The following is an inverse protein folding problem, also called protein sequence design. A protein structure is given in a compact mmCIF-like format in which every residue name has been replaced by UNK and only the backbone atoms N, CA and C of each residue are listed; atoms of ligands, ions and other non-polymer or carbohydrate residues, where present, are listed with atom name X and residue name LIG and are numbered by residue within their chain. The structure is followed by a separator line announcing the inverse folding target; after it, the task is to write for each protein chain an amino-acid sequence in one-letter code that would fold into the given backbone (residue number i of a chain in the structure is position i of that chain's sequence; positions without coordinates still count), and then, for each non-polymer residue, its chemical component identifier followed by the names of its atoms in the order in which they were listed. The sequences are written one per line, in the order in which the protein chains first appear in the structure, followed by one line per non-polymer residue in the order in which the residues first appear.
data_IF_743976287595
#
_entry.id   IF_743976287595
#
_cell.length_a   1.000
_cell.length_b   1.000
_cell.length_c   1.000
_cell.angle_alpha   90.00
_cell.angle_beta   90.00
_cell.angle_gamma   90.00
#
_symmetry.space_group_name_H-M   'P 1'
#
loop_
_entity.id
_entity.type
_entity.pdbx_description
1 polymer ?
#
# COMPACT_ATOMS: atom_id res chain seq x y z
N UNK A 1 -5.68 30.89 54.89
CA UNK A 1 -5.96 29.98 55.92
C UNK A 1 -6.83 28.64 56.06
N UNK A 2 -6.45 28.03 56.79
CA UNK A 2 -6.81 26.79 56.73
C UNK A 2 -6.67 25.26 56.32
N UNK A 3 -5.77 24.48 56.37
CA UNK A 3 -5.26 23.36 56.00
C UNK A 3 -6.24 22.26 56.95
N UNK A 4 -6.70 21.30 56.58
CA UNK A 4 -7.04 19.76 56.84
C UNK A 4 -6.17 18.77 56.33
N UNK A 5 -5.81 17.80 57.62
CA UNK A 5 -4.96 17.34 57.23
C UNK A 5 -5.44 15.81 57.25
N UNK A 6 -4.60 14.75 56.50
CA UNK A 6 -4.77 13.37 56.69
C UNK A 6 -5.23 12.67 57.71
N UNK A 7 -5.75 11.65 57.42
CA UNK A 7 -5.97 10.63 58.15
C UNK A 7 -5.58 8.91 57.65
N UNK A 8 -4.57 8.35 57.57
CA UNK A 8 -3.97 7.11 57.30
C UNK A 8 -5.06 6.00 57.78
N UNK A 9 -4.93 5.31 57.12
CA UNK A 9 -5.49 3.46 57.68
C UNK A 9 -4.59 2.56 57.14
N UNK A 10 -4.26 1.64 58.00
CA UNK A 10 -3.52 0.55 57.91
C UNK A 10 -3.64 -0.64 57.07
N UNK A 11 -3.08 -1.32 56.23
CA UNK A 11 -2.79 -2.68 55.92
C UNK A 11 -3.88 -3.88 56.52
N UNK A 12 -4.08 -4.82 55.81
CA UNK A 12 -4.43 -5.52 55.86
C UNK A 12 -4.24 -6.72 54.96
N UNK A 13 -3.02 -7.58 55.06
CA UNK A 13 -2.14 -8.61 54.05
C UNK A 13 -3.23 -9.74 53.85
N UNK A 14 -3.39 -10.02 52.11
CA UNK A 14 -4.16 -11.37 52.17
C UNK A 14 -3.52 -11.72 50.72
N UNK A 15 -3.05 -12.95 50.81
CA UNK A 15 -2.06 -13.72 49.87
C UNK A 15 -3.40 -14.36 48.97
N UNK A 16 -3.61 -13.79 47.68
CA UNK A 16 -3.89 -15.11 46.94
C UNK A 16 -3.10 -15.37 45.62
N UNK A 17 -2.92 -16.45 45.71
CA UNK A 17 -2.23 -17.31 44.93
C UNK A 17 -3.11 -16.97 43.59
N UNK A 18 -2.07 -16.64 42.91
CA UNK A 18 -2.61 -16.62 41.30
C UNK A 18 -2.52 -18.11 40.01
N UNK A 19 -2.92 -18.50 39.36
CA UNK A 19 -2.92 -19.78 39.32
C UNK A 19 -1.70 -19.29 37.39
N UNK A 20 -0.51 -19.54 38.03
CA UNK A 20 0.32 -19.82 36.15
C UNK A 20 -0.55 -20.16 34.94
N UNK A 21 -0.93 -19.38 34.12
CA UNK A 21 -1.37 -19.42 32.96
C UNK A 21 -0.42 -19.69 32.18
N UNK A 22 -0.01 -20.97 31.68
CA UNK A 22 1.34 -20.86 30.58
C UNK A 22 0.65 -20.77 29.42
N UNK A 23 1.19 -19.31 28.72
CA UNK A 23 1.04 -19.08 27.55
C UNK A 23 1.57 -19.97 26.43
N UNK A 24 1.05 -21.00 26.04
CA UNK A 24 1.36 -21.36 25.05
C UNK A 24 2.34 -20.73 23.85
N UNK A 25 3.14 -20.60 23.44
CA UNK A 25 4.40 -20.04 22.66
C UNK A 25 3.89 -20.68 21.17
N UNK A 26 2.94 -19.90 20.33
CA UNK A 26 2.53 -20.38 19.19
C UNK A 26 4.02 -20.05 18.31
N UNK A 27 4.33 -21.29 17.93
CA UNK A 27 5.25 -21.08 16.41
C UNK A 27 5.05 -20.25 15.47
N UNK A 28 5.99 -19.30 15.92
CA UNK A 28 6.17 -18.23 14.68
C UNK A 28 7.07 -19.13 13.68
N UNK A 29 6.53 -18.41 12.62
CA UNK A 29 7.23 -18.80 11.36
C UNK A 29 8.79 -18.71 11.23
N UNK A 30 10.02 -19.27 11.18
CA UNK A 30 11.20 -19.20 10.79
C UNK A 30 11.31 -18.36 10.15
N UNK A 31 11.20 -16.83 10.43
CA UNK A 31 11.94 -15.75 9.56
C UNK A 31 13.71 -15.86 9.86
N UNK A 32 14.48 -16.41 8.68
CA UNK A 32 15.62 -16.75 8.46
C UNK A 32 16.20 -15.63 9.58
N UNK A 33 16.81 -15.74 10.09
CA UNK A 33 17.71 -14.78 11.09
C UNK A 33 19.32 -14.32 10.43
N UNK A 34 18.63 -13.25 9.31
CA UNK A 34 20.06 -12.77 8.66
C UNK A 34 20.37 -11.92 9.84
N UNK A 35 21.98 -11.89 9.59
CA UNK A 35 22.72 -11.17 10.50
C UNK A 35 22.52 -10.01 10.90
N UNK A 36 21.85 -9.34 12.00
CA UNK A 36 21.72 -8.02 12.33
C UNK A 36 20.99 -6.34 11.76
N UNK A 37 21.20 -6.73 10.57
CA UNK A 37 20.86 -5.50 9.89
C UNK A 37 19.43 -5.16 8.84
N UNK A 38 19.47 -6.23 7.95
CA UNK A 38 18.07 -6.21 7.19
C UNK A 38 16.89 -7.19 7.79
N UNK A 39 15.78 -6.67 7.62
CA UNK A 39 14.58 -7.12 8.34
C UNK A 39 13.33 -7.45 7.16
N UNK A 40 13.40 -9.19 7.28
CA UNK A 40 12.58 -9.29 6.12
C UNK A 40 13.32 -9.19 4.75
N UNK A 41 12.56 -9.28 3.10
CA UNK A 41 13.07 -9.25 2.09
C UNK A 41 12.78 -8.26 1.48
N UNK A 42 13.30 -7.70 0.49
CA UNK A 42 13.41 -6.90 -0.54
C UNK A 42 12.24 -6.61 -1.19
N UNK A 43 10.96 -5.43 -1.42
CA UNK A 43 10.04 -5.19 -1.94
C UNK A 43 10.10 -4.57 -3.01
N UNK A 44 9.61 -5.28 -4.16
CA UNK A 44 9.59 -4.44 -5.79
C UNK A 44 8.23 -2.96 -5.34
N UNK A 45 8.69 -1.62 -5.42
CA UNK A 45 7.22 -1.02 -5.02
C UNK A 45 6.98 -0.02 -6.55
N UNK A 46 6.33 0.02 -7.13
CA UNK A 46 5.42 1.18 -8.26
C UNK A 46 5.19 0.17 -9.27
N UNK A 47 4.06 0.48 -10.02
CA UNK A 47 3.25 -0.24 -11.25
C UNK A 47 4.40 -0.60 -12.40
N UNK A 48 4.61 1.01 -12.92
CA UNK A 48 4.94 1.34 -14.17
C UNK A 48 6.67 0.99 -13.98
N UNK A 49 7.16 0.54 -15.23
CA UNK A 49 8.54 -0.04 -15.32
C UNK A 49 9.44 1.30 -15.66
N UNK A 50 9.15 2.44 -15.90
CA UNK A 50 9.87 3.81 -15.66
C UNK A 50 9.77 4.29 -14.62
N UNK A 51 9.36 4.05 -13.80
CA UNK A 51 9.23 4.14 -11.93
C UNK A 51 9.27 3.08 -10.91
N UNK A 52 9.79 2.24 -10.35
CA UNK A 52 10.39 1.69 -9.81
C UNK A 52 11.27 1.90 -8.79
N UNK A 53 11.11 1.14 -7.56
CA UNK A 53 11.49 1.59 -6.66
C UNK A 53 12.01 -0.29 -6.08
N UNK A 54 13.34 -0.34 -5.06
CA UNK A 54 13.50 -1.54 -4.50
C UNK A 54 13.51 -1.12 -2.97
N UNK A 55 12.35 -1.25 -2.12
CA UNK A 55 12.74 -1.02 -0.47
C UNK A 55 12.98 -2.04 0.01
N UNK A 56 14.02 -1.91 1.37
CA UNK A 56 14.38 -2.70 2.24
C UNK A 56 14.42 -2.43 3.55
N UNK A 57 13.90 -3.03 4.25
CA UNK A 57 13.62 -2.73 5.93
C UNK A 57 14.37 -2.92 6.55
N UNK A 58 14.68 -2.28 7.57
CA UNK A 58 16.33 -1.91 8.68
C UNK A 58 16.21 -2.59 9.92
N UNK A 59 17.01 -2.91 10.46
CA UNK A 59 17.15 -3.04 12.03
C UNK A 59 17.65 -2.14 12.88
N UNK A 60 18.32 -1.50 12.27
CA UNK A 60 19.12 -0.40 12.48
C UNK A 60 19.79 0.43 11.58
N UNK A 61 20.28 1.42 12.39
CA UNK A 61 21.80 2.55 11.44
C UNK A 61 22.77 1.67 10.14
N UNK A 62 22.10 2.01 9.14
CA UNK A 62 22.68 0.83 7.54
C UNK A 62 22.58 1.97 6.58
N UNK A 63 23.94 1.00 5.17
CA UNK A 63 23.59 1.64 4.56
C UNK A 63 23.63 0.50 3.44
N UNK A 64 23.54 0.47 2.05
CA UNK A 64 23.58 -0.63 1.38
C UNK A 64 23.99 -0.57 -0.42
N UNK A 65 23.10 -1.14 -1.05
CA UNK A 65 23.25 -0.73 -2.83
C UNK A 65 21.89 -2.17 -3.24
N UNK A 66 21.35 -1.77 -4.13
CA UNK A 66 20.54 -2.86 -4.48
C UNK A 66 21.83 -3.00 -5.89
N UNK A 67 21.49 -4.81 -6.55
CA UNK A 67 22.03 -5.03 -7.88
C UNK A 67 20.98 -5.50 -8.69
N UNK A 68 20.68 -4.83 -9.84
CA UNK A 68 19.95 -5.50 -10.88
C UNK A 68 20.76 -5.97 -12.25
N UNK A 69 19.76 -6.91 -12.55
CA UNK A 69 19.92 -7.41 -14.22
C UNK A 69 18.79 -7.55 -15.11
N UNK A 70 18.80 -6.76 -15.95
CA UNK A 70 17.65 -6.80 -16.74
C UNK A 70 17.48 -7.71 -18.38
N UNK A 71 16.84 -8.45 -18.06
CA UNK A 71 16.63 -9.67 -19.66
C UNK A 71 17.83 -10.28 -19.68
N UNK A 72 18.33 -10.78 -18.03
CA UNK A 72 19.56 -11.50 -18.46
C UNK A 72 20.74 -10.62 -18.46
N UNK A 73 20.50 -9.59 -18.61
CA UNK A 73 22.12 -8.46 -18.84
C UNK A 73 23.14 -8.40 -17.75
N UNK A 74 24.02 -7.51 -18.00
CA UNK A 74 25.11 -7.28 -16.92
C UNK A 74 24.26 -7.00 -15.96
N UNK A 75 24.95 -7.23 -14.44
CA UNK A 75 24.50 -6.84 -13.29
C UNK A 75 24.56 -5.13 -13.10
N UNK A 76 24.07 -4.69 -12.91
CA UNK A 76 24.49 -2.98 -12.93
C UNK A 76 24.21 -2.89 -10.89
N UNK A 77 24.99 -1.73 -10.49
CA UNK A 77 24.78 -1.70 -8.75
C UNK A 77 23.87 -0.51 -9.00
N UNK A 78 22.94 -0.21 -7.92
CA UNK A 78 22.49 0.99 -7.76
C UNK A 78 22.47 0.83 -6.27
N UNK A 79 23.25 2.56 -6.55
CA UNK A 79 22.92 3.08 -4.80
C UNK A 79 21.79 3.99 -4.40
N UNK A 80 21.25 3.67 -3.18
CA UNK A 80 20.42 5.12 -2.87
C UNK A 80 20.96 5.95 -2.40
N UNK A 81 21.56 7.02 -3.88
CA UNK A 81 21.94 8.15 -3.76
C UNK A 81 21.46 9.33 -3.59
N UNK A 82 21.83 10.41 -2.95
CA UNK A 82 21.33 11.65 -2.90
C UNK A 82 21.78 12.75 -3.21
N UNK A 83 21.98 13.66 -3.93
CA UNK A 83 23.13 14.88 -4.06
C UNK A 83 24.33 14.29 -3.83
N UNK A 84 25.19 13.37 -4.35
CA UNK A 84 26.59 12.80 -3.84
C UNK A 84 26.56 12.17 -2.73
N UNK A 85 25.32 12.25 -1.41
CA UNK A 85 25.24 11.55 -0.80
C UNK A 85 24.59 9.61 -0.55
N UNK A 86 25.41 8.90 -0.21
CA UNK A 86 24.86 7.59 -0.61
C UNK A 86 23.68 7.74 1.12
N UNK A 87 22.71 6.57 0.80
CA UNK A 87 21.60 6.95 1.63
C UNK A 87 22.17 6.22 3.17
N UNK A 88 22.03 6.67 4.28
CA UNK A 88 22.39 6.48 5.73
C UNK A 88 21.37 6.20 6.76
N UNK A 89 20.06 5.29 6.97
CA UNK A 89 19.28 5.26 7.34
C UNK A 89 19.13 4.18 8.37
N UNK A 90 17.85 4.33 9.40
CA UNK A 90 17.64 3.29 10.46
C UNK A 90 16.68 2.60 10.22
N UNK A 91 15.70 2.30 9.39
CA UNK A 91 14.16 2.21 9.27
C UNK A 91 14.23 1.59 7.28
N UNK A 92 14.44 2.24 6.53
CA UNK A 92 14.47 1.56 5.32
C UNK A 92 15.48 2.49 4.12
N UNK A 93 15.98 1.68 3.33
CA UNK A 93 16.74 2.05 2.18
C UNK A 93 15.28 1.41 1.04
N UNK A 94 15.63 2.72 0.34
CA UNK A 94 14.77 2.94 -1.10
C UNK A 94 15.43 3.06 -2.04
N UNK A 95 15.89 2.19 -3.46
CA UNK A 95 16.69 2.27 -4.13
C UNK A 95 15.83 2.21 -5.68
N UNK A 96 16.01 4.02 -5.87
CA UNK A 96 14.90 3.96 -7.22
C UNK A 96 16.05 3.65 -8.31
N UNK A 97 15.21 2.77 -9.16
CA UNK A 97 15.44 2.27 -10.43
C UNK A 97 15.76 3.21 -11.61
N UNK A 98 16.39 2.65 -12.79
CA UNK A 98 16.15 4.05 -13.84
C UNK A 98 15.52 2.97 -14.56
N UNK A 99 14.51 3.86 -15.82
CA UNK A 99 13.84 3.13 -16.25
C UNK A 99 13.49 2.18 -16.77
N UNK A 100 12.97 0.66 -16.78
CA UNK A 100 13.10 0.06 -17.25
C UNK A 100 12.02 -0.62 -18.40
N UNK A 101 12.33 -1.07 -19.20
CA UNK A 101 11.49 -1.94 -20.32
C UNK A 101 10.32 -2.46 -20.49
N UNK A 102 9.36 -1.96 -21.04
CA UNK A 102 7.78 -3.12 -20.38
C UNK A 102 8.28 -4.53 -20.83
N UNK A 103 7.52 -5.33 -19.93
CA UNK A 103 8.06 -6.77 -20.08
C UNK A 103 8.92 -7.19 -19.71
N UNK A 104 9.48 -6.03 -18.99
CA UNK A 104 11.29 -6.95 -19.30
C UNK A 104 11.06 -7.44 -17.75
N UNK A 105 12.21 -8.78 -17.95
CA UNK A 105 12.38 -9.53 -16.60
C UNK A 105 13.77 -8.68 -15.61
N UNK A 106 13.13 -8.66 -14.43
CA UNK A 106 13.90 -7.89 -13.31
C UNK A 106 14.46 -8.96 -12.39
N UNK A 107 16.01 -9.20 -12.39
CA UNK A 107 16.69 -10.09 -11.13
C UNK A 107 16.78 -9.06 -10.49
N UNK A 108 17.23 -9.19 -9.00
CA UNK A 108 17.40 -8.17 -8.21
C UNK A 108 17.80 -9.01 -7.17
N UNK A 109 19.03 -7.94 -6.30
CA UNK A 109 19.00 -8.89 -5.02
C UNK A 109 19.85 -7.21 -4.12
N UNK A 110 19.92 -7.12 -2.73
CA UNK A 110 19.98 -5.81 -2.00
C UNK A 110 21.34 -6.74 -1.03
N UNK A 111 22.35 -5.65 -0.74
CA UNK A 111 23.07 -5.72 0.01
C UNK A 111 23.15 -4.36 0.92
N UNK A 112 23.26 -4.65 2.63
CA UNK A 112 23.12 -3.97 3.52
C UNK A 112 24.42 -4.56 4.44
N UNK A 113 24.93 -3.21 5.25
CA UNK A 113 25.87 -3.35 6.19
C UNK A 113 25.47 -2.25 7.08
N UNK A 114 25.72 -2.70 8.48
CA UNK A 114 25.56 -1.59 9.36
C UNK A 114 26.15 -0.54 9.30
N UNK A 115 25.95 0.59 9.84
CA UNK A 115 26.93 1.72 9.64
C UNK A 115 27.04 2.65 10.92
N UNK A 116 27.87 2.93 11.35
CA UNK A 116 28.62 3.74 12.97
C UNK A 116 29.57 4.82 12.71
N UNK A 117 29.04 5.80 12.72
CA UNK A 117 29.84 7.36 13.09
C UNK A 117 30.30 7.49 13.90
N UNK A 118 31.85 7.11 14.16
CA UNK A 118 32.29 7.63 15.45
C UNK A 118 32.96 9.17 15.33
N UNK A 119 33.22 9.69 14.11
CA UNK A 119 33.03 11.17 14.00
C UNK A 119 32.93 11.13 12.48
N UNK A 120 33.19 12.62 12.03
CA UNK A 120 32.35 12.83 10.43
C UNK A 120 33.65 12.48 9.63
N UNK A 121 34.90 11.61 10.33
CA UNK A 121 36.24 11.58 9.59
C UNK A 121 36.30 10.00 9.92
N UNK A 122 35.84 9.39 10.95
CA UNK A 122 35.98 7.96 10.81
C UNK A 122 34.53 7.05 10.72
N UNK A 123 34.01 6.53 9.95
CA UNK A 123 33.02 5.80 9.47
C UNK A 123 33.41 4.12 10.13
N UNK A 124 33.09 3.80 10.12
CA UNK A 124 32.99 1.76 10.06
C UNK A 124 32.08 1.63 9.44
N UNK A 125 31.63 0.56 8.94
CA UNK A 125 31.36 -0.46 7.78
C UNK A 125 31.08 -1.63 8.75
N UNK A 126 29.98 -2.77 8.42
CA UNK A 126 29.74 -3.85 9.40
C UNK A 126 29.91 -4.67 7.97
N UNK A 127 30.22 -5.90 8.22
CA UNK A 127 29.52 -7.07 7.36
C UNK A 127 28.75 -7.11 6.31
N UNK A 128 28.96 -7.02 5.24
CA UNK A 128 27.91 -7.29 3.89
C UNK A 128 26.96 -8.34 4.16
N UNK A 129 25.85 -8.01 4.26
CA UNK A 129 24.63 -8.97 3.98
C UNK A 129 23.65 -8.83 2.66
N UNK A 130 24.28 -10.08 2.14
CA UNK A 130 23.52 -10.34 0.43
C UNK A 130 21.83 -11.00 0.69
N UNK A 131 20.80 -10.24 0.53
CA UNK A 131 19.48 -11.25 -0.29
C UNK A 131 19.44 -12.08 -0.78
N UNK A 132 18.79 -13.16 -0.84
CA UNK A 132 18.32 -13.74 -1.72
C UNK A 132 18.50 -13.06 -3.30
N UNK A 133 18.17 -14.10 -4.50
CA UNK A 133 17.77 -13.39 -5.62
C UNK A 133 16.39 -13.53 -5.95
N UNK A 134 15.83 -12.30 -6.17
CA UNK A 134 14.35 -12.28 -6.97
C UNK A 134 14.37 -11.98 -8.20
N UNK A 135 12.97 -12.60 -8.71
CA UNK A 135 12.73 -11.99 -10.33
C UNK A 135 11.34 -11.17 -10.43
N UNK A 136 11.18 -10.11 -10.72
CA UNK A 136 10.15 -9.58 -11.47
C UNK A 136 9.60 -9.62 -13.00
N UNK A 137 8.30 -9.16 -12.97
CA UNK A 137 8.32 -9.41 -14.57
C UNK A 137 7.75 -8.12 -14.36
N UNK A 138 8.32 -7.01 -15.09
CA UNK A 138 7.88 -5.39 -15.11
C UNK A 138 6.00 -5.57 -16.34
N UNK A 139 5.54 -4.93 -15.68
CA UNK A 139 4.02 -4.72 -16.00
C UNK A 139 4.49 -4.32 -17.85
N UNK A 140 4.05 -5.07 -18.48
CA UNK A 140 3.46 -4.61 -20.24
C UNK A 140 1.91 -4.14 -20.76
N UNK A 141 1.89 -3.05 -21.11
CA UNK A 141 0.81 -3.01 -22.15
C UNK A 141 0.48 -3.46 -22.79
N UNK A 142 1.33 -4.07 -23.93
CA UNK A 142 1.44 -4.65 -25.07
C UNK A 142 0.70 -6.23 -24.49
N UNK A 143 0.51 -6.92 -23.57
CA UNK A 143 0.11 -8.08 -23.19
C UNK A 143 -1.31 -8.32 -23.64
N UNK A 144 -1.80 -9.00 -23.83
CA UNK A 144 -2.77 -9.88 -24.45
C UNK A 144 -3.76 -9.88 -23.16
N UNK A 145 -3.53 -10.14 -22.27
CA UNK A 145 -3.95 -10.49 -20.72
C UNK A 145 -3.37 -10.29 -19.47
N UNK A 146 -3.86 -10.20 -18.55
CA UNK A 146 -3.22 -9.58 -16.78
C UNK A 146 -4.02 -9.89 -16.05
N UNK A 147 -3.36 -9.91 -14.94
CA UNK A 147 -4.21 -10.61 -13.61
C UNK A 147 -3.87 -9.57 -12.42
N UNK A 148 -4.38 -9.03 -11.62
CA UNK A 148 -4.05 -8.35 -9.98
C UNK A 148 -5.05 -8.81 -9.16
N UNK A 149 -4.35 -8.81 -7.97
CA UNK A 149 -4.70 -8.19 -6.83
C UNK A 149 -5.26 -7.66 -5.82
N UNK A 150 -6.15 -6.92 -5.27
CA UNK A 150 -6.40 -5.90 -4.47
C UNK A 150 -6.88 -6.61 -3.07
N UNK A 151 -5.72 -5.38 -2.47
CA UNK A 151 -6.18 -5.73 -0.86
C UNK A 151 -6.68 -4.35 0.01
N UNK A 152 -7.65 -4.17 0.37
CA UNK A 152 -8.16 -2.72 1.81
C UNK A 152 -7.75 -3.43 2.34
N UNK A 153 -7.52 -2.02 3.55
CA UNK A 153 -8.46 -2.26 5.03
C UNK A 153 -7.43 -3.19 5.91
N UNK A 154 -6.10 -3.23 5.62
CA UNK A 154 -5.54 -4.37 6.61
C UNK A 154 -5.21 -4.05 8.09
N UNK A 155 -5.37 -2.71 8.47
CA UNK A 155 -4.94 -1.89 10.05
C UNK A 155 -3.79 -2.74 10.45
N UNK A 156 -2.78 -3.83 9.76
CA UNK A 156 -1.51 -4.11 10.95
C UNK A 156 -2.26 -5.05 11.10
N UNK A 157 -3.21 -5.90 10.66
CA UNK A 157 -3.58 -7.10 11.32
C UNK A 157 -2.76 -8.21 10.85
N UNK A 158 -1.72 -8.83 11.42
CA UNK A 158 -0.72 -9.85 10.78
C UNK A 158 -1.21 -11.12 10.65
N UNK A 159 -2.20 -11.46 10.68
CA UNK A 159 -3.16 -12.76 10.46
C UNK A 159 -4.02 -12.43 9.44
N UNK A 160 -4.21 -11.36 8.60
CA UNK A 160 -4.63 -10.71 8.10
C UNK A 160 -3.73 -10.65 7.39
N UNK A 161 -2.80 -9.85 7.04
CA UNK A 161 -1.80 -10.02 6.23
C UNK A 161 -0.67 -11.32 6.19
N UNK A 162 -1.08 -12.04 6.38
CA UNK A 162 -0.25 -13.20 6.38
C UNK A 162 -1.22 -14.51 5.40
N UNK A 163 -2.49 -14.29 5.99
CA UNK A 163 -3.71 -14.76 5.01
C UNK A 163 -3.37 -14.48 3.48
N UNK A 164 -3.61 -12.96 3.72
CA UNK A 164 -4.02 -12.20 2.06
C UNK A 164 -2.31 -12.23 1.10
N UNK A 165 -1.34 -13.03 1.80
CA UNK A 165 -0.10 -12.65 1.39
C UNK A 165 0.01 -14.35 1.19
N UNK A 166 -0.39 -15.27 1.60
CA UNK A 166 -0.72 -16.71 1.12
C UNK A 166 -1.12 -16.98 -0.42
N UNK A 167 -2.37 -15.98 -0.28
CA UNK A 167 -3.35 -16.41 -1.42
C UNK A 167 -3.20 -15.09 -2.55
N UNK A 168 -2.17 -14.36 -2.31
CA UNK A 168 -1.36 -13.74 -3.36
C UNK A 168 -0.41 -14.84 -3.83
N UNK A 169 0.59 -15.03 -3.24
CA UNK A 169 1.24 -16.45 -3.36
C UNK A 169 1.41 -17.07 -4.92
N UNK A 170 0.02 -17.66 -3.99
CA UNK A 170 -0.77 -18.96 -5.14
C UNK A 170 -1.46 -18.47 -6.14
N UNK A 171 -1.99 -16.99 -6.36
CA UNK A 171 -2.69 -16.49 -7.66
C UNK A 171 -1.65 -15.83 -8.81
N UNK A 172 0.09 -15.50 -8.07
CA UNK A 172 1.31 -15.23 -8.79
C UNK A 172 0.09 -14.64 -9.94
N UNK A 173 -0.06 -12.99 -9.38
CA UNK A 173 -0.85 -11.34 -9.65
C UNK A 173 0.72 -11.10 -10.89
N UNK A 174 0.38 -10.22 -11.88
CA UNK A 174 1.22 -9.62 -12.45
C UNK A 174 1.33 -8.19 -11.48
N UNK A 175 0.49 -7.33 -10.74
CA UNK A 175 0.99 -6.65 -9.81
C UNK A 175 0.26 -6.77 -8.60
N UNK A 176 0.07 -6.65 -6.91
CA UNK A 176 -0.53 -6.34 -6.39
C UNK A 176 -0.90 -4.69 -5.86
N UNK A 177 -2.24 -4.38 -5.64
CA UNK A 177 -2.59 -3.23 -5.53
C UNK A 177 -3.09 -3.07 -3.70
N UNK A 178 -2.42 -2.47 -3.26
CA UNK A 178 -3.01 -2.03 -1.68
C UNK A 178 -3.34 -0.68 -1.45
N UNK A 179 -4.40 -0.97 -1.59
CA UNK A 179 -6.06 0.07 -1.81
C UNK A 179 -6.17 0.67 -0.58
N UNK A 180 -4.80 1.48 0.87
CA UNK A 180 -5.42 2.20 1.57
C UNK A 180 -5.76 1.28 2.82
N UNK A 181 -5.38 2.00 3.91
CA UNK A 181 -5.35 1.70 5.22
C UNK A 181 -4.57 0.30 5.63
N UNK A 182 -3.19 0.94 5.17
CA UNK A 182 -2.19 -0.58 5.78
C UNK A 182 -1.96 -0.52 7.67
N UNK A 183 -2.37 0.51 8.12
CA UNK A 183 -1.77 0.84 9.11
C UNK A 183 -3.48 1.57 10.12
N UNK A 184 -3.40 1.67 11.62
CA UNK A 184 -4.17 2.42 12.13
C UNK A 184 -4.09 3.92 12.05
N UNK A 185 -2.61 4.54 12.56
CA UNK A 185 -2.95 5.57 12.50
C UNK A 185 -0.82 5.42 12.20
N UNK A 186 -0.26 6.90 11.73
CA UNK A 186 1.41 6.87 11.44
C UNK A 186 1.90 7.28 12.67
N UNK A 187 2.24 6.96 13.58
CA UNK A 187 3.08 7.61 15.34
C UNK A 187 4.22 7.90 14.78
N UNK A 188 5.09 6.64 14.52
CA UNK A 188 6.53 6.85 14.93
C UNK A 188 7.21 6.02 13.82
N UNK A 189 8.60 6.55 13.15
CA UNK A 189 9.25 5.67 11.55
C UNK A 189 9.27 4.79 12.23
N UNK A 190 9.81 4.76 13.39
CA UNK A 190 10.71 3.34 14.16
C UNK A 190 9.42 1.81 13.87
N UNK A 191 7.99 2.27 13.74
CA UNK A 191 7.30 1.13 13.43
C UNK A 191 7.06 1.11 12.10
N UNK A 192 6.95 2.21 10.94
CA UNK A 192 6.56 2.74 9.47
C UNK A 192 7.08 1.45 8.62
N UNK A 193 8.88 0.61 8.88
CA UNK A 193 9.06 -0.18 8.41
C UNK A 193 8.10 -1.44 8.47
N UNK A 194 7.59 -1.49 9.74
CA UNK A 194 6.40 -2.94 9.97
C UNK A 194 5.07 -2.86 9.40
N UNK A 195 4.67 -1.27 9.15
CA UNK A 195 3.25 -0.81 8.64
C UNK A 195 3.49 -1.42 7.18
N UNK A 196 4.12 -0.55 6.30
CA UNK A 196 4.51 -0.35 5.16
C UNK A 196 5.42 -1.31 3.86
N UNK A 197 6.69 -1.40 4.78
CA UNK A 197 7.92 -2.13 3.32
C UNK A 197 7.93 -3.55 4.35
N UNK A 198 8.12 -4.29 5.46
CA UNK A 198 7.77 -5.40 5.72
C UNK A 198 6.34 -5.63 6.70
N UNK A 199 5.43 -5.40 6.34
CA UNK A 199 4.24 -5.52 7.11
C UNK A 199 4.25 -7.08 7.78
N UNK A 200 4.22 -6.57 9.58
CA UNK A 200 3.79 -7.93 10.04
C UNK A 200 4.79 -8.67 9.89
N UNK A 201 6.12 -8.33 9.45
CA UNK A 201 6.88 -9.33 9.31
C UNK A 201 7.21 -10.12 7.78
N UNK A 202 6.11 -9.93 7.14
CA UNK A 202 6.24 -10.67 6.02
C UNK A 202 6.37 -9.57 4.75
N UNK A 203 7.34 -11.06 3.95
CA UNK A 203 8.07 -10.59 2.84
C UNK A 203 6.81 -10.61 1.48
N UNK A 204 6.07 -9.53 1.03
CA UNK A 204 5.13 -9.11 0.15
C UNK A 204 5.90 -8.33 -0.99
N UNK A 205 5.32 -8.75 -2.15
CA UNK A 205 5.70 -8.12 -3.63
C UNK A 205 6.94 -7.98 -3.86
N UNK A 206 8.14 -9.57 -3.07
CA UNK A 206 9.35 -9.86 -3.92
C UNK A 206 9.21 -10.03 -5.20
N UNK A 207 8.18 -10.39 -6.00
CA UNK A 207 7.82 -10.94 -7.50
C UNK A 207 6.82 -10.82 -7.89
N UNK A 208 6.19 -9.63 -7.94
CA UNK A 208 5.26 -8.72 -8.40
C UNK A 208 5.47 -7.56 -7.93
N UNK A 209 5.24 -6.56 -8.83
CA UNK A 209 5.39 -4.87 -8.11
C UNK A 209 4.34 -4.78 -7.05
N UNK A 210 3.93 -3.69 -6.37
CA UNK A 210 3.66 -3.12 -5.36
C UNK A 210 2.86 -2.15 -5.91
N UNK A 211 1.59 -1.57 -6.08
CA UNK A 211 1.07 -0.33 -6.56
C UNK A 211 0.76 0.01 -4.93
N UNK A 212 1.06 0.69 -4.70
CA UNK A 212 0.37 1.65 -3.08
C UNK A 212 -0.27 2.57 -3.13
N UNK A 213 -1.44 2.65 -2.45
CA UNK A 213 -2.14 3.66 -2.66
C UNK A 213 -2.43 4.16 -0.96
N UNK A 214 -2.87 5.61 -0.62
CA UNK A 214 -3.00 5.66 0.84
C UNK A 214 -4.75 5.74 1.37
N UNK A 215 -4.90 5.05 2.29
CA UNK A 215 -6.09 5.61 2.86
C UNK A 215 -5.83 6.83 3.91
N UNK A 216 -7.39 7.34 4.32
CA UNK A 216 -7.54 7.88 5.35
C UNK A 216 -6.58 7.60 7.04
N UNK A 217 -5.78 6.39 7.29
CA UNK A 217 -5.45 5.86 8.32
C UNK A 217 -4.01 6.20 8.16
N UNK A 218 -3.74 6.34 6.69
CA UNK A 218 -2.50 6.13 6.21
C UNK A 218 -1.59 7.67 6.43
N UNK A 219 -2.64 8.76 6.66
CA UNK A 219 -2.46 10.07 6.43
C UNK A 219 -3.00 10.56 7.75
N UNK A 220 -2.82 9.91 9.28
CA UNK A 220 -2.81 10.09 10.36
C UNK A 220 -1.86 9.90 11.20
N UNK A 221 -1.43 10.98 11.89
CA UNK A 221 -0.18 11.03 12.81
C UNK A 221 0.74 11.61 12.62
N UNK A 222 2.03 11.96 13.39
CA UNK A 222 2.64 13.07 13.43
C UNK A 222 3.63 12.40 11.91
N UNK A 223 3.99 11.03 12.04
CA UNK A 223 4.68 10.23 11.09
C UNK A 223 4.24 10.33 9.55
N UNK A 224 2.71 10.20 9.29
CA UNK A 224 2.48 10.35 8.22
C UNK A 224 3.31 11.27 7.05
N UNK A 225 3.41 11.82 7.14
CA UNK A 225 4.71 12.82 6.00
C UNK A 225 5.83 11.95 5.73
N UNK A 226 6.00 11.00 6.22
CA UNK A 226 6.94 9.90 5.98
C UNK A 226 6.82 8.58 4.95
N UNK A 227 5.43 8.79 4.80
CA UNK A 227 4.60 7.55 4.48
C UNK A 227 5.74 7.15 2.99
N UNK A 228 5.90 8.13 2.00
CA UNK A 228 6.57 8.16 0.54
C UNK A 228 8.02 7.41 1.29
N UNK A 229 8.37 7.69 1.95
CA UNK A 229 10.15 7.17 2.63
C UNK A 229 9.93 6.17 2.41
N UNK A 230 8.73 5.30 3.33
CA UNK A 230 8.80 3.64 3.47
C UNK A 230 7.82 2.79 2.06
N UNK A 231 7.14 3.64 1.65
CA UNK A 231 6.59 3.25 0.35
C UNK A 231 6.98 3.72 -1.34
N UNK A 232 6.48 3.91 -2.33
CA UNK A 232 6.68 4.18 -3.64
C UNK A 232 5.82 4.70 -4.33
N UNK A 233 5.71 5.94 -4.60
CA UNK A 233 4.59 6.54 -5.59
C UNK A 233 5.17 6.58 -6.68
N UNK A 234 4.97 6.61 -8.19
CA UNK A 234 5.31 7.35 -9.25
C UNK A 234 5.20 8.69 -8.74
N UNK A 235 4.79 9.34 -8.18
CA UNK A 235 4.15 11.30 -8.54
C UNK A 235 3.69 11.38 -6.78
N UNK A 236 4.22 12.54 -5.86
CA UNK A 236 4.42 12.76 -4.61
C UNK A 236 3.05 13.01 -4.02
N UNK A 237 1.86 13.01 -5.04
CA UNK A 237 0.50 13.15 -4.14
C UNK A 237 -0.18 11.81 -4.39
N UNK A 238 0.78 10.77 -4.29
CA UNK A 238 0.52 8.95 -4.34
C UNK A 238 -1.22 9.12 -5.14
N UNK A 239 -1.30 9.88 -6.44
CA UNK A 239 -1.73 9.84 -7.48
C UNK A 239 -0.99 9.35 -9.15
N UNK A 240 -1.55 8.60 -9.51
CA UNK A 240 -0.69 8.52 -10.86
C UNK A 240 -1.61 7.04 -11.64
N UNK A 241 -1.29 6.94 -12.82
CA UNK A 241 -2.11 6.21 -13.76
C UNK A 241 -0.75 4.70 -14.05
N UNK A 242 -1.63 3.73 -14.70
CA UNK A 242 -0.19 2.64 -15.38
C UNK A 242 -1.23 1.35 -16.39
N UNK A 243 -0.93 1.27 -16.84
CA UNK A 243 -1.55 -0.20 -18.07
C UNK A 243 -0.30 -1.29 -17.37
N UNK A 244 -1.68 -2.15 -17.72
CA UNK A 244 -0.97 -3.74 -17.54
C UNK A 244 -2.15 -4.53 -18.38
N UNK A 245 -1.32 -4.95 -19.47
CA UNK A 245 -1.79 -5.63 -20.64
C UNK A 245 -3.21 -4.88 -20.92
N UNK A 246 -4.88 -5.24 -21.25
CA UNK A 246 -5.62 -4.53 -21.70
C UNK A 246 -6.27 -3.35 -20.63
N UNK A 247 -5.95 -3.23 -19.08
CA UNK A 247 -6.14 -2.87 -18.64
C UNK A 247 -5.66 -1.26 -18.06
N UNK A 248 -5.97 -0.31 -17.85
CA UNK A 248 -5.76 0.97 -17.79
C UNK A 248 -6.52 1.47 -16.15
N UNK A 249 -5.05 1.77 -15.34
CA UNK A 249 -5.82 1.59 -13.66
C UNK A 249 -5.04 3.18 -13.57
N UNK A 250 -6.44 4.04 -13.11
CA UNK A 250 -6.34 5.34 -12.06
C UNK A 250 -5.94 4.60 -10.63
N UNK A 251 -5.33 5.71 -9.82
CA UNK A 251 -5.21 5.06 -8.83
C UNK A 251 -4.92 6.77 -8.01
N UNK A 252 -6.02 7.07 -7.56
CA UNK A 252 -6.49 8.66 -6.82
C UNK A 252 -6.44 8.46 -5.44
N UNK A 253 -6.06 9.33 -4.52
CA UNK A 253 -6.12 9.50 -2.87
C UNK A 253 -6.90 10.27 -2.60
N UNK A 254 -7.97 9.67 -2.27
CA UNK A 254 -9.14 10.41 -1.35
C UNK A 254 -8.78 11.42 -0.34
N UNK A 255 -7.41 11.26 0.37
CA UNK A 255 -7.16 11.85 1.36
C UNK A 255 -7.96 11.58 2.47
N UNK A 256 -8.16 12.27 3.46
CA UNK A 256 -9.32 12.25 4.77
C UNK A 256 -10.66 12.04 4.37
N UNK A 257 -11.66 11.33 5.83
CA UNK A 257 -12.66 11.04 5.60
C UNK A 257 -13.78 12.30 5.99
N UNK A 258 -12.79 13.35 6.20
CA UNK A 258 -13.15 14.67 6.98
C UNK A 258 -12.73 16.05 6.27
N UNK A 259 -13.93 17.06 6.39
CA UNK A 259 -13.39 18.16 5.55
C UNK A 259 -12.16 18.77 6.60
N UNK A 260 -10.72 19.60 5.72
CA UNK A 260 -9.84 20.31 5.86
C UNK A 260 -10.27 21.41 7.06
N UNK A 261 -11.60 21.80 7.42
CA UNK A 261 -11.98 22.45 8.29
C UNK A 261 -12.66 22.23 9.50
N UNK A 262 -12.06 20.78 9.67
CA UNK A 262 -12.59 19.59 10.81
C UNK A 262 -11.88 20.14 12.36
N UNK A 263 -12.02 20.36 13.24
CA UNK A 263 -11.31 21.00 14.09
C UNK A 263 -10.36 20.09 14.62
N UNK A 264 -10.25 19.03 14.44
CA UNK A 264 -9.41 17.37 14.83
C UNK A 264 -8.19 17.96 14.24
N UNK A 265 -8.37 18.23 13.25
CA UNK A 265 -6.67 19.14 12.12
C UNK A 265 -6.06 20.00 12.49
N UNK A 266 -6.61 20.87 12.91
CA UNK A 266 -5.84 21.95 13.64
C UNK A 266 -5.10 22.66 12.35
N UNK A 267 -5.94 23.08 11.03
CA UNK A 267 -5.06 23.32 10.12
C UNK A 267 -3.93 22.75 9.49
N UNK A 268 -3.80 21.19 9.86
CA UNK A 268 -2.38 21.11 9.76
C UNK A 268 -3.12 19.78 8.63
N UNK A 269 -3.44 20.45 7.89
CA UNK A 269 -4.41 19.06 6.54
C UNK A 269 -4.43 20.09 5.52
N UNK A 270 -4.66 19.95 4.15
CA UNK A 270 -4.95 20.81 2.98
C UNK A 270 -5.51 19.56 1.60
N UNK A 271 -6.12 18.93 1.95
CA UNK A 271 -6.73 17.74 0.97
C UNK A 271 -7.55 18.39 0.27
N UNK A 272 -8.44 19.52 0.03
CA UNK A 272 -8.85 20.18 -0.88
C UNK A 272 -8.10 20.85 -2.13
N UNK A 273 -6.80 21.35 -1.27
CA UNK A 273 -5.91 21.68 -2.59
C UNK A 273 -5.42 20.17 -3.04
N UNK A 274 -5.26 19.58 -2.61
CA UNK A 274 -4.36 18.13 -3.18
C UNK A 274 -5.60 17.61 -4.31
N UNK A 275 -7.27 17.45 -3.63
CA UNK A 275 -8.13 17.20 -5.16
C UNK A 275 -8.29 18.09 -5.97
N UNK A 276 -7.79 19.20 -6.06
CA UNK A 276 -8.07 20.12 -6.96
C UNK A 276 -6.17 19.86 -7.49
N UNK A 277 -5.70 19.49 -7.57
CA UNK A 277 -4.30 19.26 -8.41
C UNK A 277 -4.61 17.51 -8.69
N UNK A 278 -5.23 16.80 -8.14
CA UNK A 278 -5.42 15.31 -8.70
C UNK A 278 -6.40 15.73 -10.10
N UNK A 279 -7.24 16.39 -10.03
CA UNK A 279 -8.75 16.74 -10.42
C UNK A 279 -7.85 17.13 -12.11
N UNK A 280 -6.84 18.24 -11.92
CA UNK A 280 -6.28 19.08 -13.01
C UNK A 280 -5.43 17.75 -13.63
N UNK A 281 -4.61 16.73 -13.10
CA UNK A 281 -4.01 15.90 -13.48
C UNK A 281 -5.00 15.03 -14.26
N UNK A 282 -5.92 15.01 -13.71
CA UNK A 282 -6.67 13.61 -14.21
C UNK A 282 -7.53 13.81 -15.36
N UNK A 283 -7.81 15.43 -15.64
CA UNK A 283 -8.10 15.78 -17.09
C UNK A 283 -6.83 15.65 -18.36
N UNK A 284 -5.92 15.64 -18.07
CA UNK A 284 -4.76 15.32 -18.82
C UNK A 284 -4.30 13.89 -19.32
N UNK A 285 -4.46 12.76 -17.88
CA UNK A 285 -4.14 11.78 -17.83
C UNK A 285 -5.14 10.91 -19.20
N UNK A 286 -6.48 11.77 -18.71
CA UNK A 286 -7.77 10.31 -19.59
C UNK A 286 -7.54 11.13 -21.28
N UNK A 287 -6.69 11.62 -21.54
CA UNK A 287 -6.76 12.46 -23.08
C UNK A 287 -5.25 11.57 -23.71
N UNK A 288 -4.73 10.76 -22.93
CA UNK A 288 -3.41 10.32 -23.36
C UNK A 288 -3.31 8.95 -23.90
N UNK A 289 -3.35 8.58 -25.21
CA UNK A 289 -3.22 7.69 -26.35
C UNK A 289 -3.76 6.41 -25.74
N UNK A 290 -2.60 6.02 -24.84
CA UNK A 290 -1.90 4.68 -23.96
C UNK A 290 -3.82 4.33 -22.92
N UNK A 291 -3.84 5.26 -22.15
CA UNK A 291 -5.08 5.36 -21.55
C UNK A 291 -6.22 5.00 -22.43
N UNK A 292 -6.38 5.94 -23.44
CA UNK A 292 -7.70 6.12 -24.06
C UNK A 292 -8.22 4.52 -25.20
N UNK A 293 -7.27 4.22 -25.56
CA UNK A 293 -6.82 2.97 -25.93
C UNK A 293 -6.75 1.48 -25.17
N UNK A 294 -6.88 2.04 -23.89
CA UNK A 294 -7.60 0.59 -23.21
C UNK A 294 -8.57 0.19 -23.16
N UNK A 295 -9.30 -1.33 -23.49
CA UNK A 295 -10.09 -2.03 -23.08
C UNK A 295 -10.91 -1.66 -21.84
N UNK A 296 -10.28 -2.06 -20.98
CA UNK A 296 -10.44 -1.88 -19.79
C UNK A 296 -9.59 -0.73 -18.67
N UNK A 297 -11.07 -0.14 -17.94
CA UNK A 297 -10.36 1.41 -17.55
C UNK A 297 -11.09 1.31 -15.92
N UNK A 298 -9.95 0.93 -14.72
CA UNK A 298 -10.34 1.02 -13.21
C UNK A 298 -9.97 2.24 -13.03
N UNK A 299 -10.99 2.81 -11.55
CA UNK A 299 -10.70 3.78 -11.12
C UNK A 299 -10.55 3.03 -9.29
N UNK A 300 -9.17 3.56 -8.84
CA UNK A 300 -8.87 2.94 -7.94
C UNK A 300 -9.18 3.64 -6.44
N UNK A 301 -9.83 3.74 -4.90
CA UNK A 301 -9.58 4.80 -4.53
C UNK A 301 -10.15 4.60 -2.79
N UNK A 302 -9.53 4.97 -1.81
CA UNK A 302 -9.64 4.24 -0.89
C UNK A 302 -11.25 4.30 -0.53
N UNK A 303 -11.24 5.85 0.20
CA UNK A 303 -12.78 6.05 0.46
C UNK A 303 -13.97 5.77 -0.64
N UNK A 304 -14.99 4.95 -0.47
CA UNK A 304 -15.64 5.21 -2.07
C UNK A 304 -16.46 6.24 -2.06
N UNK A 305 -16.84 6.39 -3.39
CA UNK A 305 -17.18 7.70 -4.24
C UNK A 305 -18.76 7.45 -4.28
N UNK A 306 -19.52 6.74 -3.97
CA UNK A 306 -21.03 6.37 -3.74
C UNK A 306 -20.72 5.71 -1.96
N UNK A 307 -21.54 6.22 -1.17
CA UNK A 307 -22.04 5.28 0.54
C UNK A 307 -22.70 4.03 0.08
N UNK A 308 -22.40 3.16 0.72
CA UNK A 308 -22.44 1.81 0.79
C UNK A 308 -24.15 1.37 0.98
N UNK A 309 -24.78 2.58 1.74
CA UNK A 309 -26.29 2.40 2.57
C UNK A 309 -27.12 3.54 2.10
N UNK A 310 -28.23 3.53 1.88
CA UNK A 310 -29.45 4.46 1.90
C UNK A 310 -29.33 4.87 3.21
N UNK A 311 -28.58 5.67 3.90
CA UNK A 311 -28.57 6.78 4.45
C UNK A 311 -28.30 7.69 4.31
N UNK A 312 -28.80 9.09 5.11
CA UNK A 312 -28.54 10.29 4.87
C UNK A 312 -26.92 11.01 5.16
N UNK A 313 -26.24 11.35 4.73
CA UNK A 313 -25.17 11.74 3.95
C UNK A 313 -24.56 12.48 5.52
N UNK A 314 -24.52 11.64 6.69
CA UNK A 314 -23.65 12.35 8.33
C UNK A 314 -22.48 13.20 7.37
N UNK A 315 -22.43 14.01 8.38
CA UNK A 315 -21.65 15.05 8.32
C UNK A 315 -19.73 14.12 8.15
N UNK A 316 -19.87 13.54 9.19
CA UNK A 316 -18.58 12.84 9.35
C UNK A 316 -18.07 11.69 7.77
N UNK A 317 -19.04 11.26 6.94
CA UNK A 317 -19.02 10.68 5.44
C UNK A 317 -18.79 11.95 4.12
N UNK A 318 -18.88 13.07 4.33
CA UNK A 318 -19.18 13.79 3.32
C UNK A 318 -17.79 14.21 2.19
N UNK A 319 -16.70 13.73 3.10
CA UNK A 319 -15.75 13.54 2.33
C UNK A 319 -15.18 13.04 0.89
N UNK A 320 -16.18 11.85 0.40
CA UNK A 320 -16.41 11.34 -0.52
C UNK A 320 -17.07 11.83 -1.63
N UNK A 321 -18.03 12.79 -1.35
CA UNK A 321 -18.70 13.46 -2.13
C UNK A 321 -17.76 14.87 -2.96
N UNK A 322 -16.81 15.58 -1.94
CA UNK A 322 -15.87 16.34 -2.75
C UNK A 322 -14.74 15.65 -4.02
N UNK A 323 -14.24 14.21 -4.30
CA UNK A 323 -13.97 13.23 -4.85
C UNK A 323 -15.05 12.68 -6.16
N UNK A 324 -15.82 12.76 -5.94
CA UNK A 324 -17.03 12.14 -6.60
C UNK A 324 -17.68 13.16 -7.60
N UNK A 325 -17.80 14.47 -6.78
CA UNK A 325 -18.08 15.79 -7.40
C UNK A 325 -17.13 16.47 -8.31
N UNK A 326 -15.63 16.36 -8.11
CA UNK A 326 -14.85 16.63 -9.13
C UNK A 326 -14.18 15.20 -10.15
N UNK A 327 -14.59 14.28 -9.72
CA UNK A 327 -14.03 13.50 -10.54
C UNK A 327 -14.90 12.51 -11.47
N UNK A 328 -16.52 12.49 -11.23
CA UNK A 328 -17.39 11.98 -12.16
C UNK A 328 -17.20 12.20 -13.33
N UNK A 329 -17.72 13.23 -14.10
CA UNK A 329 -17.89 13.40 -15.17
C UNK A 329 -16.30 13.06 -15.95
N UNK A 330 -15.66 13.90 -15.41
CA UNK A 330 -13.90 12.75 -16.10
C UNK A 330 -13.87 11.38 -15.93
N UNK A 331 -14.53 10.87 -14.76
CA UNK A 331 -14.32 9.38 -14.80
C UNK A 331 -15.54 8.63 -16.36
N UNK A 332 -16.49 8.99 -16.19
CA UNK A 332 -17.49 9.15 -17.88
C UNK A 332 -16.91 9.35 -18.64
N UNK A 333 -16.32 10.76 -19.12
CA UNK A 333 -15.48 11.03 -20.06
C UNK A 333 -14.41 10.07 -20.34
N UNK A 334 -13.93 9.81 -19.39
CA UNK A 334 -12.57 8.18 -20.15
C UNK A 334 -13.12 7.40 -20.22
N UNK A 335 -14.12 6.84 -20.07
CA UNK A 335 -15.06 5.82 -20.27
C UNK A 335 -14.87 4.31 -18.81
N UNK A 336 -14.59 5.22 -17.61
CA UNK A 336 -14.06 4.32 -16.55
C UNK A 336 -15.23 3.08 -16.06
N UNK A 337 -15.06 1.95 -16.41
CA UNK A 337 -16.21 1.01 -15.87
C UNK A 337 -16.80 0.67 -14.27
N UNK A 338 -15.78 0.69 -13.90
CA UNK A 338 -15.76 0.01 -12.19
C UNK A 338 -14.55 1.06 -11.56
N UNK A 339 -15.66 1.80 -9.73
CA UNK A 339 -14.27 1.77 -9.37
C UNK A 339 -14.34 0.96 -7.81
N UNK A 340 -13.38 0.75 -7.42
CA UNK A 340 -12.77 -0.49 -6.31
C UNK A 340 -12.34 0.57 -5.18
N UNK A 341 -12.84 -0.05 -4.14
CA UNK A 341 -12.43 1.05 -2.92
C UNK A 341 -12.68 0.23 -1.56
N UNK A 342 -12.18 0.58 -0.64
CA UNK A 342 -11.85 -0.03 1.19
C UNK A 342 -12.96 0.64 1.76
N UNK A 343 -12.45 1.27 2.92
CA UNK A 343 -13.04 2.23 4.02
C UNK A 343 -13.77 1.77 5.01
N UNK A 344 -14.69 1.35 4.67
CA UNK A 344 -15.66 0.60 4.95
C UNK A 344 -16.32 -0.75 5.88
N UNK A 345 -15.19 -1.10 5.67
CA UNK A 345 -14.96 -2.68 6.39
C UNK A 345 -15.77 -3.23 6.02
N UNK A 346 -16.78 -3.01 4.80
CA UNK A 346 -17.63 -3.95 4.45
C UNK A 346 -17.44 -4.45 2.61
N UNK A 347 -18.08 -5.42 2.52
CA UNK A 347 -18.17 -5.87 0.93
C UNK A 347 -19.12 -5.09 0.55
N UNK A 348 -19.63 -4.92 -0.42
CA UNK A 348 -20.64 -4.36 -1.21
C UNK A 348 -19.96 -4.32 -2.87
N UNK A 349 -21.13 -4.78 -3.27
CA UNK A 349 -20.96 -4.87 -5.27
C UNK A 349 -22.30 -3.56 -5.39
N UNK A 350 -21.85 -2.45 -6.01
CA UNK A 350 -22.79 -1.10 -5.92
C UNK A 350 -22.89 -1.01 -7.94
N UNK A 351 -24.06 -1.69 -8.24
CA UNK A 351 -24.07 -1.79 -10.05
C UNK A 351 -24.80 -0.24 -10.61
N UNK A 352 -24.52 -0.33 -11.85
CA UNK A 352 -24.70 1.14 -12.59
C UNK A 352 -26.33 1.46 -12.12
N UNK A 353 -26.53 2.80 -11.81
CA UNK A 353 -28.03 3.06 -11.63
C UNK A 353 -28.16 4.39 -12.13
N UNK A 354 -29.32 5.40 -11.98
CA UNK A 354 -29.69 6.59 -12.50
C UNK A 354 -28.85 7.77 -11.37
N UNK A 355 -28.30 7.01 -10.10
CA UNK A 355 -27.56 8.29 -9.52
C UNK A 355 -26.25 7.75 -9.09
N UNK A 356 -26.12 6.21 -9.65
CA UNK A 356 -24.67 5.96 -10.01
C UNK A 356 -24.35 5.55 -11.01
N UNK A 357 -23.42 6.66 -11.93
CA UNK A 357 -23.42 6.03 -13.17
C UNK A 357 -22.43 4.99 -13.89
N UNK A 358 -21.28 5.40 -12.80
CA UNK A 358 -19.90 3.76 -13.16
C UNK A 358 -20.53 3.14 -11.38
N UNK A 359 -20.33 1.72 -11.81
CA UNK A 359 -20.53 0.61 -10.81
C UNK A 359 -19.19 0.30 -9.89
N UNK A 360 -19.53 0.45 -8.40
CA UNK A 360 -18.63 0.48 -7.27
C UNK A 360 -18.24 -0.79 -6.51
N UNK A 361 -17.40 -1.42 -6.66
CA UNK A 361 -16.89 -2.48 -5.78
C UNK A 361 -15.87 -2.05 -4.49
N UNK A 362 -16.58 -2.43 -3.45
CA UNK A 362 -16.44 -1.94 -1.81
C UNK A 362 -15.49 -3.34 -1.08
N UNK A 363 -14.49 -3.48 -0.78
CA UNK A 363 -14.21 -4.54 -0.51
C UNK A 363 -13.03 -4.19 1.04
N UNK A 364 -12.34 -5.12 1.27
CA UNK A 364 -11.40 -4.96 2.81
C UNK A 364 -12.27 -4.93 4.10
N UNK A 365 -11.43 -4.99 5.47
CA UNK A 365 -12.08 -4.83 6.60
C UNK A 365 -10.41 -5.52 7.11
N UNK A 366 -9.92 -4.95 8.71
CA UNK A 366 -9.07 -5.75 9.13
C UNK A 366 -8.92 -7.22 10.03
N UNK A 367 -10.14 -7.33 9.86
CA UNK A 367 -10.96 -8.96 10.83
C UNK A 367 -10.43 -10.02 9.96
N UNK A 368 -9.62 -11.14 9.98
CA UNK A 368 -9.53 -11.95 9.05
C UNK A 368 -10.29 -12.86 8.56
N UNK A 369 -11.61 -13.09 9.60
CA UNK A 369 -12.71 -13.32 8.75
C UNK A 369 -13.76 -12.77 7.78
N UNK A 370 -13.76 -11.41 7.92
CA UNK A 370 -14.30 -10.88 7.09
C UNK A 370 -13.31 -9.55 5.80
N UNK A 371 -11.84 -9.99 5.83
CA UNK A 371 -11.09 -9.60 4.87
C UNK A 371 -11.26 -10.22 3.61
N UNK A 372 -11.49 -9.03 2.34
CA UNK A 372 -11.47 -9.76 0.63
C UNK A 372 -10.39 -9.60 0.62
N UNK A 373 -9.98 -10.15 -0.79
CA UNK A 373 -9.48 -10.81 -1.05
C UNK A 373 -10.17 -10.39 -3.03
N UNK A 374 -9.81 -9.51 -3.70
CA UNK A 374 -10.14 -9.12 -5.11
C UNK A 374 -8.84 -9.68 -5.80
N UNK A 375 -9.60 -10.83 -6.75
CA UNK A 375 -8.75 -11.32 -8.12
C UNK A 375 -9.16 -10.47 -9.25
N UNK A 376 -8.71 -10.26 -10.20
CA UNK A 376 -8.40 -9.92 -11.46
C UNK A 376 -8.51 -10.44 -12.54
N UNK A 377 -8.90 -10.88 -13.42
CA UNK A 377 -8.09 -11.69 -14.49
C UNK A 377 -8.94 -10.63 -16.08
N UNK A 378 -7.81 -10.07 -16.57
CA UNK A 378 -8.23 -9.43 -18.24
C UNK A 378 -8.01 -9.87 -18.93
N UNK A 379 -8.82 -10.03 -19.94
CA UNK A 379 -8.18 -10.41 -21.83
C UNK A 379 -9.01 -9.84 -22.56
N UNK A 380 -8.43 -10.03 -23.86
CA UNK A 380 -9.67 -9.47 -24.52
C UNK A 380 -10.66 -9.19 -24.84
N UNK A 381 -11.40 -10.09 -24.46
CA UNK A 381 -12.64 -10.47 -24.35
C UNK A 381 -13.51 -9.82 -22.99
N UNK A 382 -13.01 -10.15 -21.65
CA UNK A 382 -13.50 -9.54 -20.84
C UNK A 382 -12.81 -9.36 -19.38
N UNK A 383 -13.14 -9.00 -18.62
CA UNK A 383 -12.48 -8.53 -17.49
C UNK A 383 -13.58 -9.01 -16.52
N UNK A 384 -12.63 -10.01 -15.95
CA UNK A 384 -13.48 -11.04 -14.35
C UNK A 384 -12.86 -10.11 -13.63
N UNK A 385 -13.78 -9.59 -12.11
CA UNK A 385 -13.39 -9.65 -10.57
C UNK A 385 -14.25 -10.57 -10.03
N UNK A 386 -12.88 -11.18 -8.93
CA UNK A 386 -13.65 -12.24 -8.27
C UNK A 386 -13.81 -11.21 -6.60
N UNK A 387 -14.15 -11.43 -6.04
CA UNK A 387 -14.07 -10.69 -4.50
C UNK A 387 -14.75 -12.11 -3.83
N UNK A 388 -13.61 -12.57 -2.78
CA UNK A 388 -13.80 -13.62 -1.46
C UNK A 388 -13.20 -13.14 -0.09
N UNK A 389 -13.83 -13.57 0.82
CA UNK A 389 -13.50 -13.22 1.62
C UNK A 389 -12.08 -14.56 1.57
N UNK A 390 -11.19 -14.87 3.28
CA UNK A 390 -9.94 -15.31 3.34
C UNK A 390 -10.14 -16.85 3.37
N UNK A 391 -11.50 -17.48 3.97
CA UNK A 391 -11.82 -18.74 3.53
C UNK A 391 -12.20 -19.52 2.36
N UNK A 392 -12.16 -18.41 0.61
CA UNK A 392 -12.41 -18.60 -0.21
C UNK A 392 -13.56 -18.71 -0.76
N UNK A 393 -14.99 -18.24 0.35
CA UNK A 393 -15.88 -18.06 -0.07
C UNK A 393 -15.99 -16.61 -1.61
N UNK A 394 -16.57 -16.96 -2.52
CA UNK A 394 -17.00 -16.25 -3.51
C UNK A 394 -17.87 -15.10 -2.53
N UNK A 395 -17.79 -13.70 -2.78
CA UNK A 395 -18.63 -12.55 -2.06
C UNK A 395 -19.56 -12.08 -3.58
N UNK A 396 -18.49 -11.69 -4.38
CA UNK A 396 -18.97 -10.94 -5.91
C UNK A 396 -18.24 -11.31 -6.84
N UNK A 397 -19.18 -11.48 -7.85
CA UNK A 397 -18.45 -11.72 -9.51
C UNK A 397 -19.01 -10.61 -10.12
N UNK A 398 -17.79 -9.46 -10.39
CA UNK A 398 -18.00 -8.56 -11.87
C UNK A 398 -17.44 -8.78 -13.02
N UNK A 399 -17.95 -9.14 -14.31
CA UNK A 399 -17.62 -9.28 -15.26
C UNK A 399 -17.81 -8.11 -16.56
N UNK A 400 -16.70 -7.34 -16.90
CA UNK A 400 -17.05 -5.84 -17.83
C UNK A 400 -16.16 -6.43 -19.02
N UNK A 401 -17.75 -6.15 -20.50
CA UNK A 401 -16.78 -6.33 -21.55
C UNK A 401 -16.13 -5.28 -21.69
N UNK A 402 -15.26 -5.51 -22.75
CA UNK A 402 -13.89 -4.44 -23.46
C UNK A 402 -15.09 -2.90 -23.71
N UNK A 403 -14.47 -1.65 -23.94
CA UNK A 403 -15.25 -0.36 -24.26
C UNK A 403 -14.56 -0.49 -25.35
#
# INVERSE_FOLDING_TARGET
MKRRQFLSSSLLAGSVVAPSISVAQSSAATASKSAGTAWGSPLVAGPAPENLAILQALLGPASGYAEISVNDGTWQKILPEHQGLVAYESHVLKFLLPPLPAGAMLRYKVTVFAVTYQSAYKIQAGPLVTSEEYVVTCLDPAKKSTQFVVWNDTHENAKTIEALDEKTKKLKPDFLLWNGDQTNDVYAPEKMARQYTCPAGVAIATHYPLAYLRGNHDVRGPAARLVEKFTHSPREDFTYAFRSGPVACLAMDTGEDKPDSHPVFQGMVHFDAMRARQTAWLEQVIEEPWFRSAPYKLLFCHIPLWWTKDEPDREYYNCHKPCRDAWQALLLKAGVQLVISGHTHQHAYLPVSDQRPIAQLVGGGPQTERATLTHAVANEKELTLTMSLLNGEELHRVVIRPS
#
